data_IF_866673070516
#
_entry.id   IF_866673070516
#
_cell.length_a   1.000
_cell.length_b   1.000
_cell.length_c   1.000
_cell.angle_alpha   90.00
_cell.angle_beta   90.00
_cell.angle_gamma   90.00
#
_symmetry.space_group_name_H-M   'P 1'
#
loop_
_entity.id
_entity.type
_entity.pdbx_description
1 polymer ?
#
# COMPACT_ATOMS: atom_id res chain seq x y z
N UNK A 1 21.82 -14.05 -6.53
CA UNK A 1 20.47 -12.60 -6.76
C UNK A 1 19.86 -13.47 -7.84
N UNK A 2 18.51 -13.22 -7.73
CA UNK A 2 17.47 -13.87 -8.75
C UNK A 2 17.87 -13.09 -10.01
N UNK A 3 17.42 -13.07 -10.70
CA UNK A 3 17.33 -12.91 -12.25
C UNK A 3 16.11 -11.92 -12.31
N UNK A 4 15.41 -11.19 -12.99
CA UNK A 4 14.52 -10.47 -13.76
C UNK A 4 13.57 -11.62 -13.77
N UNK A 5 12.20 -11.40 -13.89
CA UNK A 5 11.70 -12.03 -13.95
C UNK A 5 11.20 -12.31 -15.48
N UNK A 6 10.48 -12.63 -15.99
CA UNK A 6 10.36 -12.26 -17.64
C UNK A 6 8.60 -11.32 -17.77
N UNK A 7 8.68 -10.85 -18.86
CA UNK A 7 7.15 -10.21 -19.04
C UNK A 7 6.14 -11.35 -18.81
N UNK A 8 5.12 -10.74 -18.37
CA UNK A 8 4.03 -11.32 -18.14
C UNK A 8 2.83 -11.19 -19.31
N UNK A 9 1.86 -11.75 -19.80
CA UNK A 9 0.98 -11.70 -20.43
C UNK A 9 -0.24 -11.24 -20.07
N UNK A 10 -0.61 -10.34 -18.38
CA UNK A 10 -1.30 -9.88 -17.97
C UNK A 10 -2.01 -8.81 -19.06
N UNK A 11 -3.43 -8.62 -19.10
CA UNK A 11 -3.96 -7.70 -19.60
C UNK A 11 -3.71 -5.87 -19.10
N UNK A 12 -3.78 -4.57 -19.49
CA UNK A 12 -3.39 -3.87 -19.21
C UNK A 12 -4.20 -3.42 -17.91
N UNK A 13 -5.34 -3.73 -17.81
CA UNK A 13 -6.29 -3.41 -16.19
C UNK A 13 -5.42 -4.06 -14.85
N UNK A 14 -4.80 -5.00 -15.34
CA UNK A 14 -3.76 -6.19 -14.07
C UNK A 14 -2.61 -5.55 -14.01
N UNK A 15 -1.37 -4.80 -15.19
CA UNK A 15 -0.63 -4.55 -15.48
C UNK A 15 -0.56 -3.15 -16.18
N UNK A 16 -0.71 -2.21 -15.16
CA UNK A 16 -1.00 -1.14 -16.06
C UNK A 16 0.29 -0.16 -16.03
N UNK A 17 1.41 -0.59 -15.68
CA UNK A 17 2.64 0.01 -16.20
C UNK A 17 3.11 -0.68 -17.46
N UNK A 18 3.80 -0.14 -18.45
CA UNK A 18 4.63 -0.70 -19.64
C UNK A 18 5.57 -1.74 -18.94
N UNK A 19 5.92 -2.67 -19.46
CA UNK A 19 6.95 -3.77 -19.36
C UNK A 19 8.40 -2.99 -19.28
N UNK A 20 8.93 -2.23 -20.04
CA UNK A 20 9.55 -1.66 -19.84
C UNK A 20 9.94 -0.65 -18.26
N UNK A 21 9.24 -0.44 -17.76
CA UNK A 21 9.39 1.10 -16.48
C UNK A 21 9.20 -0.42 -15.52
N UNK A 22 8.49 -1.14 -15.47
CA UNK A 22 8.39 -2.61 -14.46
C UNK A 22 10.06 -3.08 -14.78
N UNK A 23 10.34 -3.43 -16.07
CA UNK A 23 12.01 -4.41 -15.97
C UNK A 23 12.72 -2.94 -15.28
N UNK A 24 13.15 -2.13 -15.56
CA UNK A 24 13.88 -0.79 -14.93
C UNK A 24 13.92 -0.61 -13.77
N UNK A 25 12.75 -0.41 -13.03
CA UNK A 25 12.32 -0.63 -11.92
C UNK A 25 12.77 -1.97 -10.99
N UNK A 26 12.77 -3.02 -11.56
CA UNK A 26 13.38 -4.38 -10.93
C UNK A 26 14.91 -3.80 -10.93
N UNK A 27 15.22 -3.92 -12.46
CA UNK A 27 16.91 -3.22 -12.22
C UNK A 27 17.51 -2.80 -11.34
N UNK A 28 16.71 -1.44 -10.95
CA UNK A 28 16.79 -0.32 -9.76
C UNK A 28 16.36 -0.61 -8.21
N UNK A 29 15.98 -1.89 -8.25
CA UNK A 29 15.36 -2.86 -6.85
C UNK A 29 16.10 -1.49 -5.76
N UNK A 30 17.35 -1.96 -5.19
CA UNK A 30 18.49 -2.02 -4.42
C UNK A 30 17.99 -0.12 -4.09
N UNK A 31 18.17 0.56 -5.22
CA UNK A 31 17.83 1.89 -4.66
C UNK A 31 16.03 2.29 -4.42
N UNK A 32 15.14 1.26 -5.15
CA UNK A 32 13.90 1.36 -4.37
C UNK A 32 14.00 0.67 -3.10
N UNK A 33 14.57 -0.06 -2.62
CA UNK A 33 15.17 -0.97 -1.21
C UNK A 33 15.29 0.73 -0.13
N UNK A 34 16.27 1.32 -0.84
CA UNK A 34 17.00 2.36 -0.16
C UNK A 34 16.12 3.53 0.15
N UNK A 35 15.33 3.42 -0.72
CA UNK A 35 13.92 4.85 -0.66
C UNK A 35 12.94 4.33 0.23
N UNK A 36 12.58 3.33 -0.01
CA UNK A 36 11.80 2.90 0.80
C UNK A 36 12.50 2.54 2.65
N UNK A 37 13.64 2.41 2.87
CA UNK A 37 13.78 2.59 4.09
C UNK A 37 14.09 3.80 4.68
N UNK A 38 14.43 5.08 3.73
CA UNK A 38 14.20 6.15 4.31
C UNK A 38 12.82 6.48 4.69
N UNK A 39 12.06 6.29 3.33
CA UNK A 39 10.63 6.73 4.00
C UNK A 39 9.82 6.07 5.16
N UNK A 40 10.36 4.60 4.98
CA UNK A 40 10.10 4.12 6.26
C UNK A 40 10.27 4.80 7.71
N UNK A 41 11.59 5.29 7.78
CA UNK A 41 12.18 5.80 9.02
C UNK A 41 11.64 7.14 9.29
N UNK A 42 11.53 8.02 7.95
CA UNK A 42 10.91 9.43 7.70
C UNK A 42 9.09 9.10 8.44
N UNK A 43 8.61 8.35 8.14
CA UNK A 43 7.13 7.81 8.47
C UNK A 43 6.93 7.51 9.96
N UNK A 44 8.07 6.21 10.22
CA UNK A 44 7.84 6.19 11.92
C UNK A 44 8.35 7.79 12.37
N UNK A 45 9.29 8.51 12.30
CA UNK A 45 9.31 9.47 12.55
C UNK A 45 8.25 10.45 12.78
N UNK A 46 7.44 10.84 11.67
CA UNK A 46 6.38 11.42 11.37
C UNK A 46 4.84 10.92 12.09
N UNK A 47 4.57 9.66 12.34
CA UNK A 47 3.95 9.13 13.66
C UNK A 47 4.11 8.80 14.91
N UNK A 48 5.40 9.69 15.37
CA UNK A 48 5.75 9.64 16.57
C UNK A 48 5.17 9.59 17.61
N UNK A 49 4.43 10.84 17.41
CA UNK A 49 3.40 11.70 18.09
C UNK A 49 2.55 11.63 18.42
N UNK A 50 1.98 10.40 17.36
CA UNK A 50 -0.03 9.39 17.32
C UNK A 50 0.38 8.15 18.23
N UNK A 51 1.90 7.80 18.14
CA UNK A 51 2.02 6.46 18.63
C UNK A 51 2.26 6.69 20.02
N UNK A 52 2.84 8.01 20.51
CA UNK A 52 3.05 8.54 21.91
C UNK A 52 1.46 8.42 22.16
N UNK A 53 0.26 8.84 21.72
CA UNK A 53 -0.91 9.19 22.41
C UNK A 53 -2.03 8.27 22.15
N UNK A 54 -1.49 6.55 21.31
CA UNK A 54 -1.93 5.18 21.10
C UNK A 54 -1.69 4.40 22.29
N UNK A 55 -2.44 3.32 22.72
CA UNK A 55 -1.99 2.32 23.26
C UNK A 55 -1.37 1.58 22.55
N UNK A 56 -0.12 0.91 23.48
CA UNK A 56 0.69 -0.02 22.68
C UNK A 56 0.14 -1.36 22.15
N UNK A 57 -0.50 -1.87 22.03
CA UNK A 57 -1.59 -2.90 21.92
C UNK A 57 -1.99 -2.76 20.08
N UNK A 58 -2.39 -1.33 19.73
CA UNK A 58 -2.80 -0.77 18.55
C UNK A 58 -1.89 -0.25 17.99
N UNK A 59 -0.80 -0.08 18.47
CA UNK A 59 1.11 0.38 17.42
C UNK A 59 0.90 -0.20 16.34
N UNK A 60 0.84 -2.10 15.99
CA UNK A 60 0.63 -2.51 14.94
C UNK A 60 0.09 -2.12 13.75
N UNK A 61 -1.34 -1.24 14.16
CA UNK A 61 -2.02 -0.62 13.12
C UNK A 61 -2.27 1.15 12.83
N UNK A 62 -1.44 1.56 13.20
CA UNK A 62 -1.26 3.14 13.45
C UNK A 62 -0.27 3.78 12.41
N UNK A 63 0.98 3.17 11.98
CA UNK A 63 1.73 3.54 11.26
C UNK A 63 1.10 3.02 9.71
N UNK A 64 0.45 3.05 9.27
CA UNK A 64 0.20 3.31 7.75
C UNK A 64 1.25 2.69 6.85
N UNK A 65 1.64 4.00 5.91
CA UNK A 65 2.10 4.22 5.24
C UNK A 65 4.04 3.91 5.68
N UNK A 66 4.37 3.59 6.69
CA UNK A 66 5.60 3.39 7.57
C UNK A 66 5.64 1.66 7.52
N UNK A 67 4.37 1.39 7.73
CA UNK A 67 4.03 -0.23 7.58
C UNK A 67 4.42 -0.84 6.30
N UNK A 68 3.71 -0.02 5.56
CA UNK A 68 3.71 -0.50 3.88
C UNK A 68 4.99 -0.58 3.11
N UNK A 69 5.43 0.79 3.75
CA UNK A 69 7.25 0.70 2.64
C UNK A 69 7.96 -0.21 3.50
N UNK A 70 7.93 -0.70 4.96
CA UNK A 70 8.56 -1.28 5.43
C UNK A 70 8.14 -2.57 5.10
N UNK A 71 7.50 -2.98 4.46
CA UNK A 71 6.34 -4.38 3.71
C UNK A 71 7.16 -4.35 2.69
N UNK A 72 7.56 -3.10 1.67
CA UNK A 72 7.85 -3.43 0.47
C UNK A 72 9.48 -3.32 0.30
N UNK A 73 10.34 -3.53 1.38
CA UNK A 73 11.71 -3.40 1.59
C UNK A 73 11.87 -4.67 1.68
N UNK A 74 11.03 -5.39 2.81
CA UNK A 74 11.16 -6.87 3.45
C UNK A 74 10.30 -8.34 2.05
N UNK A 75 9.51 -7.20 1.03
CA UNK A 75 9.45 -7.87 -0.38
C UNK A 75 10.25 -8.15 -1.36
N UNK A 76 10.85 -7.11 -1.81
CA UNK A 76 12.19 -6.59 -2.64
C UNK A 76 13.16 -7.88 -1.99
N UNK A 77 13.65 -7.15 -0.77
CA UNK A 77 14.74 -8.06 -0.18
C UNK A 77 14.58 -10.09 -0.22
N UNK A 78 13.30 -10.47 -0.34
CA UNK A 78 12.79 -11.58 0.11
C UNK A 78 13.24 -12.14 -1.37
N UNK A 79 12.91 -11.41 -2.51
CA UNK A 79 12.83 -11.74 -3.76
C UNK A 79 13.83 -11.43 -4.48
N UNK A 80 14.98 -10.43 -4.45
CA UNK A 80 16.08 -10.54 -4.55
C UNK A 80 17.27 -11.70 -3.98
N UNK A 81 17.06 -12.21 -2.79
CA UNK A 81 17.73 -13.68 -2.21
C UNK A 81 16.84 -14.95 -2.52
N UNK A 82 15.53 -14.88 -3.53
CA UNK A 82 15.72 -16.22 -3.40
C UNK A 82 14.27 -16.99 -2.73
N UNK A 83 13.72 -15.80 -2.06
CA UNK A 83 13.04 -16.54 -1.01
C UNK A 83 11.50 -15.94 -1.26
N UNK A 84 11.09 -16.91 -1.81
CA UNK A 84 9.31 -16.68 -1.71
C UNK A 84 9.00 -16.55 -0.29
N UNK A 85 8.35 -15.46 0.24
CA UNK A 85 7.71 -15.20 1.05
C UNK A 85 6.42 -14.63 0.72
N UNK A 86 5.42 -15.52 0.23
CA UNK A 86 4.03 -14.65 -0.37
C UNK A 86 3.07 -14.18 0.10
N UNK A 87 3.28 -14.32 1.41
CA UNK A 87 2.03 -13.19 2.76
C UNK A 87 2.74 -11.90 2.71
N UNK A 88 4.32 -11.79 2.55
CA UNK A 88 4.59 -10.54 2.60
C UNK A 88 4.60 -9.70 1.24
N UNK A 89 4.94 -10.46 -0.06
CA UNK A 89 4.27 -9.94 -1.65
C UNK A 89 2.73 -9.40 -1.01
N UNK A 90 2.18 -9.81 -0.69
CA UNK A 90 0.68 -9.70 -0.39
C UNK A 90 0.32 -8.60 0.23
N UNK A 91 0.94 -8.66 1.60
CA UNK A 91 0.92 -7.50 2.11
C UNK A 91 1.50 -6.25 1.78
N UNK A 92 2.67 -6.41 0.74
CA UNK A 92 3.22 -5.11 0.66
C UNK A 92 2.29 -4.92 -0.45
N UNK A 93 1.95 -5.44 -1.46
CA UNK A 93 1.34 -5.19 -2.50
C UNK A 93 -0.14 -4.49 -2.44
N UNK A 94 -0.69 -5.12 -1.73
CA UNK A 94 -1.91 -4.08 -1.02
C UNK A 94 -1.27 -2.66 -0.43
N UNK A 95 -1.12 -2.98 0.67
CA UNK A 95 -0.46 -1.70 1.75
C UNK A 95 -0.30 -0.78 1.12
N UNK A 96 0.85 -1.03 -0.13
CA UNK A 96 1.30 0.34 -1.16
C UNK A 96 0.33 0.68 -1.80
N UNK A 97 -0.20 -0.16 -2.67
CA UNK A 97 -1.30 0.71 -3.78
C UNK A 97 -2.31 1.12 -2.50
N UNK A 98 -3.06 0.75 -1.81
CA UNK A 98 -3.88 0.97 -0.64
C UNK A 98 -3.57 2.63 0.28
N UNK A 99 -2.72 2.90 0.75
CA UNK A 99 -2.01 3.87 1.60
C UNK A 99 -1.32 5.19 0.52
N UNK A 100 -0.68 4.52 -0.36
CA UNK A 100 -0.16 5.07 -1.49
C UNK A 100 -1.17 6.46 -2.29
N UNK A 101 -2.10 5.45 -3.33
CA UNK A 101 -2.87 6.25 -3.65
C UNK A 101 -3.78 6.84 -2.71
N UNK A 102 -4.74 6.20 -1.07
CA UNK A 102 -4.96 6.78 -0.15
C UNK A 102 -4.82 8.10 0.22
N UNK A 103 -3.17 8.15 -0.16
CA UNK A 103 -2.83 10.20 0.29
C UNK A 103 -3.05 10.91 -0.79
N UNK A 104 -2.99 9.87 -1.69
CA UNK A 104 -2.85 10.84 -3.29
C UNK A 104 -4.42 11.67 -2.90
N UNK A 105 -5.10 10.85 -2.58
CA UNK A 105 -6.96 10.97 -3.21
C UNK A 105 -6.83 12.54 -1.65
N UNK A 106 -6.39 11.83 -0.41
CA UNK A 106 -6.66 12.94 0.28
C UNK A 106 -5.57 14.52 0.40
N UNK A 107 -4.42 14.67 -0.47
CA UNK A 107 -4.44 15.67 -0.98
C UNK A 107 -4.88 16.23 -1.90
N UNK A 108 -5.82 15.47 -2.93
CA UNK A 108 -6.28 16.25 -3.77
C UNK A 108 -7.96 16.79 -3.31
N UNK A 109 -8.45 15.49 -3.29
CA UNK A 109 -9.81 16.03 -2.81
C UNK A 109 -10.30 16.42 -0.80
N UNK A 110 -8.95 16.34 -0.35
CA UNK A 110 -9.32 17.03 0.80
C UNK A 110 -8.36 18.35 1.24
N UNK A 111 -6.97 18.15 0.60
CA UNK A 111 -6.11 19.44 1.53
C UNK A 111 -5.80 20.18 0.08
N UNK A 112 -6.86 20.68 -0.91
CA UNK A 112 -6.40 20.93 -1.87
C UNK A 112 -5.04 21.27 -2.70
N UNK A 113 -4.24 20.35 -2.75
CA UNK A 113 -3.08 20.62 -3.07
C UNK A 113 -2.43 21.45 -4.54
N UNK A 114 -3.45 21.74 -5.15
CA UNK A 114 -2.83 22.59 -6.64
C UNK A 114 -3.29 23.90 -6.18
N UNK A 115 -3.40 23.89 -4.97
CA UNK A 115 -3.77 25.95 -4.29
C UNK A 115 -2.90 26.14 -3.58
N UNK A 116 -1.96 25.24 -2.62
CA UNK A 116 -0.85 25.13 -1.56
C UNK A 116 0.21 25.08 -2.14
N UNK A 117 0.95 26.62 -1.29
CA UNK A 117 2.50 26.21 -1.88
C UNK A 117 3.11 25.60 -0.56
N UNK A 118 3.15 24.52 -0.03
CA UNK A 118 3.16 23.86 0.55
C UNK A 118 4.75 22.68 0.10
N UNK A 119 5.43 22.86 0.29
CA UNK A 119 6.73 22.18 0.02
C UNK A 119 6.13 20.59 0.26
N UNK A 120 5.64 20.43 1.66
CA UNK A 120 5.52 19.18 2.11
C UNK A 120 4.34 18.18 1.81
N UNK A 121 3.27 19.03 1.37
CA UNK A 121 2.03 18.29 1.35
C UNK A 121 2.16 17.88 -0.18
N UNK A 122 3.31 18.85 -1.09
CA UNK A 122 3.71 18.24 -2.84
C UNK A 122 4.53 17.14 -2.29
N UNK A 123 5.48 17.04 -1.68
CA UNK A 123 6.26 15.85 -1.19
C UNK A 123 5.21 14.49 -0.49
N UNK A 124 4.98 14.99 0.21
CA UNK A 124 3.45 14.25 0.60
C UNK A 124 2.35 13.20 -0.79
N UNK A 125 2.47 14.09 -1.59
CA UNK A 125 1.52 13.68 -3.01
C UNK A 125 2.57 12.93 -3.93
N UNK A 126 3.85 13.44 -4.08
CA UNK A 126 4.98 12.70 -4.89
C UNK A 126 5.49 11.49 -4.91
N UNK A 127 5.77 11.38 -3.41
CA UNK A 127 6.22 10.03 -2.06
C UNK A 127 4.99 9.25 -2.45
N UNK A 128 3.75 9.51 -2.02
CA UNK A 128 2.68 8.31 -2.01
C UNK A 128 2.31 7.70 -3.53
N UNK A 129 2.67 8.96 -4.56
CA UNK A 129 2.40 8.29 -6.14
C UNK A 129 3.62 7.38 -6.42
N UNK A 130 4.73 7.63 -5.72
CA UNK A 130 5.49 6.70 -6.31
C UNK A 130 5.29 5.20 -5.70
N UNK A 131 5.18 5.42 -3.97
CA UNK A 131 3.99 4.12 -2.96
C UNK A 131 3.27 3.18 -3.69
N UNK A 132 2.18 4.00 -4.34
CA UNK A 132 1.31 3.36 -5.44
C UNK A 132 2.06 2.68 -6.32
N UNK A 133 3.13 3.47 -7.12
CA UNK A 133 3.34 2.92 -8.63
C UNK A 133 3.99 1.82 -8.16
N UNK A 134 5.22 2.10 -7.13
CA UNK A 134 6.14 1.02 -6.85
C UNK A 134 5.74 -0.63 -6.69
N UNK A 135 4.29 -0.48 -6.41
CA UNK A 135 3.70 -1.97 -5.87
C UNK A 135 3.53 -2.80 -7.07
N UNK A 136 2.86 -2.04 -8.34
CA UNK A 136 2.93 -2.79 -9.78
C UNK A 136 4.43 -4.01 -10.11
N UNK A 137 5.75 -3.42 -10.01
CA UNK A 137 6.27 -4.61 -9.37
C UNK A 137 6.10 -5.81 -8.84
N UNK A 138 5.71 -6.09 -8.26
CA UNK A 138 5.59 -7.11 -6.79
C UNK A 138 4.79 -8.10 -8.06
N UNK A 139 3.79 -7.85 -8.71
CA UNK A 139 3.07 -9.43 -9.20
C UNK A 139 4.34 -10.24 -10.36
N UNK A 140 5.06 -9.40 -10.77
CA UNK A 140 5.83 -9.93 -11.33
C UNK A 140 7.02 -11.14 -11.08
N UNK A 141 6.65 -11.06 -9.69
CA UNK A 141 7.82 -12.17 -9.12
C UNK A 141 6.74 -12.72 -7.54
N UNK A 142 5.19 -12.26 -7.72
CA UNK A 142 4.58 -12.84 -6.41
C UNK A 142 3.71 -14.08 -6.88
N UNK A 143 3.59 -14.85 -6.34
CA UNK A 143 2.30 -15.73 -6.28
C UNK A 143 1.76 -15.92 -6.46
N UNK A 144 0.83 -14.72 -5.32
CA UNK A 144 -0.04 -14.01 -4.48
C UNK A 144 -1.30 -15.59 -4.00
N UNK A 145 -0.49 -16.92 -3.57
CA UNK A 145 -1.43 -17.43 -2.65
C UNK A 145 -2.27 -17.24 -1.74
N UNK A 146 -3.39 -18.31 -2.15
CA UNK A 146 -4.57 -18.24 -1.80
C UNK A 146 -4.45 -18.37 0.29
N UNK A 147 -3.54 -18.51 0.84
CA UNK A 147 -3.22 -18.26 2.51
C UNK A 147 -2.69 -17.10 2.09
N UNK A 148 -1.93 -16.35 1.40
CA UNK A 148 -1.32 -14.75 1.83
C UNK A 148 -2.20 -14.48 1.01
N UNK A 149 -3.36 -14.42 0.30
CA UNK A 149 -4.80 -13.59 0.01
C UNK A 149 -5.05 -13.22 1.71
N UNK A 150 -5.69 -14.38 1.92
CA UNK A 150 -6.07 -14.19 3.12
C UNK A 150 -5.63 -13.42 4.02
N UNK A 151 -4.42 -13.84 4.58
CA UNK A 151 -4.02 -12.66 5.04
C UNK A 151 -4.39 -11.15 4.86
N UNK A 152 -3.63 -10.83 3.76
CA UNK A 152 -3.94 -9.58 3.30
C UNK A 152 -5.24 -9.06 3.27
N UNK A 153 -6.21 -10.25 3.24
CA UNK A 153 -8.03 -9.49 3.18
C UNK A 153 -7.78 -8.99 5.27
N UNK A 154 -7.67 -10.32 5.38
CA UNK A 154 -8.11 -10.32 6.80
C UNK A 154 -7.07 -8.72 7.97
N UNK A 155 -5.94 -8.61 7.36
CA UNK A 155 -5.27 -7.22 8.06
C UNK A 155 -5.46 -6.22 7.39
N UNK A 156 -6.09 -5.84 5.94
CA UNK A 156 -6.40 -4.53 5.95
C UNK A 156 -8.33 -4.38 6.13
N UNK A 157 -8.55 -5.14 5.32
CA UNK A 157 -10.51 -5.65 6.31
C UNK A 157 -10.10 -5.07 7.62
N UNK A 158 -9.02 -5.36 8.53
CA UNK A 158 -9.47 -5.43 10.06
C UNK A 158 -8.62 -4.10 10.42
N UNK A 159 -7.77 -3.22 9.56
CA UNK A 159 -7.27 -1.78 9.39
C UNK A 159 -8.54 -0.94 9.05
N UNK A 160 -9.14 -0.90 7.98
CA UNK A 160 -10.69 -0.64 7.51
C UNK A 160 -12.08 -0.32 8.52
N UNK A 161 -11.83 -1.63 9.53
CA UNK A 161 -12.62 -1.55 10.50
C UNK A 161 -12.03 -0.33 11.87
N UNK A 162 -11.20 -0.55 11.67
CA UNK A 162 -10.75 -0.02 13.20
C UNK A 162 -10.34 1.58 12.84
N UNK A 163 -9.70 2.02 11.55
CA UNK A 163 -10.04 3.11 11.11
C UNK A 163 -10.89 4.44 10.87
N UNK A 164 -12.31 3.25 10.49
CA UNK A 164 -13.51 4.06 9.76
C UNK A 164 -14.58 3.70 9.92
N UNK A 165 -14.83 2.22 10.58
CA UNK A 165 -16.32 2.15 11.10
C UNK A 165 -16.11 2.26 12.66
N UNK A 166 -15.41 1.43 13.45
CA UNK A 166 -15.64 1.11 14.76
C UNK A 166 -14.05 1.31 15.74
N UNK A 167 -14.14 2.16 16.85
CA UNK A 167 -13.05 2.34 17.84
C UNK A 167 -12.27 1.20 18.16
N UNK A 168 -12.26 0.32 18.43
CA UNK A 168 -11.22 -0.89 19.26
C UNK A 168 -11.32 -0.27 21.03
N UNK A 169 -10.64 0.83 20.93
CA UNK A 169 -9.73 0.97 22.29
C UNK A 169 -9.98 2.75 21.54
N UNK A 170 -10.94 3.95 22.59
CA UNK A 170 -11.22 4.89 22.64
C UNK A 170 -11.54 5.96 21.55
N UNK A 171 -10.83 6.62 20.61
CA UNK A 171 -11.34 7.79 19.82
C UNK A 171 -10.63 7.06 17.99
N UNK A 172 -11.52 7.19 17.03
CA UNK A 172 -10.96 6.92 16.23
C UNK A 172 -9.69 7.08 15.45
N UNK A 173 -8.63 5.68 15.17
CA UNK A 173 -7.30 6.09 14.67
C UNK A 173 -7.63 6.80 13.07
N UNK A 174 -6.28 7.27 13.31
CA UNK A 174 -6.77 8.32 11.85
C UNK A 174 -7.55 9.93 11.75
N UNK A 175 -7.26 10.34 13.04
CA UNK A 175 -8.52 11.36 13.48
C UNK A 175 -7.53 13.13 12.82
N UNK A 176 -6.07 12.92 12.07
CA UNK A 176 -5.37 14.18 12.30
C UNK A 176 -5.15 14.17 11.18
N UNK A 177 -5.84 14.54 10.08
CA UNK A 177 -5.21 14.74 8.74
C UNK A 177 -4.92 16.82 8.32
N UNK A 178 -4.29 16.95 9.28
CA UNK A 178 -4.03 18.37 8.72
C UNK A 178 -4.47 19.85 9.24
N UNK A 179 -4.30 20.90 9.05
CA UNK A 179 -4.76 22.22 9.84
C UNK A 179 -6.46 22.33 9.38
N UNK A 180 -7.20 21.20 8.62
CA UNK A 180 -8.49 21.78 8.33
C UNK A 180 -9.39 20.48 8.54
N UNK A 181 -8.86 19.05 8.94
CA UNK A 181 -9.38 18.78 9.94
C UNK A 181 -9.36 19.11 11.19
N UNK A 182 -10.64 19.80 11.73
CA UNK A 182 -11.01 19.92 13.42
C UNK A 182 -10.50 18.60 13.96
N UNK A 183 -10.46 18.94 14.99
CA UNK A 183 -10.37 17.89 16.24
C UNK A 183 -11.30 16.73 16.91
N UNK A 184 -10.80 15.70 16.73
CA UNK A 184 -11.92 14.74 17.12
C UNK A 184 -12.91 14.76 17.81
N UNK A 185 -13.74 14.02 16.77
CA UNK A 185 -15.32 14.64 17.40
C UNK A 185 -16.50 14.49 16.87
N UNK A 186 -16.60 14.74 15.76
CA UNK A 186 -17.51 15.62 14.87
C UNK A 186 -17.88 14.52 13.59
N UNK A 187 -18.76 13.81 13.46
CA UNK A 187 -19.21 12.87 12.78
C UNK A 187 -19.71 13.74 11.53
N UNK A 188 -19.34 14.92 11.44
CA UNK A 188 -20.37 15.80 10.44
C UNK A 188 -19.07 16.13 9.38
N UNK A 189 -18.35 15.90 8.94
CA UNK A 189 -17.07 16.44 8.12
C UNK A 189 -17.12 15.47 7.32
N UNK A 190 -17.34 15.91 5.66
CA UNK A 190 -17.39 15.04 4.05
C UNK A 190 -16.23 14.82 3.73
N UNK A 191 -15.02 15.20 4.64
CA UNK A 191 -14.23 14.87 4.61
C UNK A 191 -13.74 13.39 4.98
N UNK A 192 -13.84 13.14 6.18
CA UNK A 192 -14.20 11.83 6.45
C UNK A 192 -14.37 10.83 5.78
N UNK A 193 -16.09 11.11 5.46
CA UNK A 193 -16.33 9.89 4.68
C UNK A 193 -15.81 9.91 3.09
N UNK A 194 -15.23 10.59 2.49
CA UNK A 194 -14.02 10.63 1.39
C UNK A 194 -13.04 9.67 1.46
N UNK A 195 -12.42 10.27 2.98
CA UNK A 195 -11.45 9.31 3.13
C UNK A 195 -11.43 7.90 3.57
N UNK A 196 -12.51 7.63 3.93
CA UNK A 196 -12.94 5.97 4.32
C UNK A 196 -13.77 5.50 3.10
N UNK A 197 -14.48 6.17 1.91
CA UNK A 197 -14.44 5.61 1.24
C UNK A 197 -13.70 5.55 -0.14
N UNK A 198 -12.62 6.39 0.20
CA UNK A 198 -11.59 6.24 -0.48
C UNK A 198 -10.57 4.80 -0.04
N UNK A 199 -10.18 4.55 1.28
CA UNK A 199 -9.75 3.49 2.09
C UNK A 199 -10.27 2.17 1.24
N UNK A 200 -11.67 2.21 1.82
CA UNK A 200 -12.63 0.80 1.53
C UNK A 200 -12.58 0.61 -0.20
N UNK A 201 -12.57 1.94 -1.09
CA UNK A 201 -12.39 1.31 -2.07
C UNK A 201 -11.00 0.67 -2.87
N UNK A 202 -10.20 1.50 -2.14
CA UNK A 202 -8.76 0.65 -2.63
C UNK A 202 -8.68 -0.64 -2.30
N UNK A 203 -8.70 -0.47 -0.61
CA UNK A 203 -8.96 -2.50 0.02
C UNK A 203 -9.60 -3.32 -1.63
N UNK A 204 -10.83 -2.91 -1.70
CA UNK A 204 -11.51 -3.73 -2.20
C UNK A 204 -10.97 -4.14 -4.04
N UNK A 205 -10.52 -2.87 -4.08
CA UNK A 205 -9.75 -2.92 -5.92
C UNK A 205 -7.97 -3.84 -5.69
N UNK A 206 -7.31 -3.18 -4.96
CA UNK A 206 -6.55 -3.97 -4.67
C UNK A 206 -6.31 -5.38 -4.16
N UNK A 207 -7.06 -5.80 -3.42
CA UNK A 207 -7.57 -7.31 -2.86
C UNK A 207 -8.42 -8.26 -4.65
N UNK A 208 -9.30 -7.53 -5.42
CA UNK A 208 -9.54 -7.57 -6.47
C UNK A 208 -8.27 -8.18 -7.80
N UNK A 209 -7.66 -6.76 -7.79
CA UNK A 209 -6.55 -7.03 -8.50
C UNK A 209 -5.39 -8.09 -7.81
N UNK A 210 -5.14 -8.31 -7.07
CA UNK A 210 -4.21 -9.54 -6.16
C UNK A 210 -4.96 -10.68 -6.61
N UNK A 211 -6.47 -10.97 -6.53
CA UNK A 211 -7.00 -12.10 -6.81
C UNK A 211 -6.88 -12.66 -8.30
N UNK A 212 -7.59 -11.33 -9.09
CA UNK A 212 -7.36 -11.23 -10.46
C UNK A 212 -5.62 -12.57 -11.50
N UNK A 213 -4.76 -11.51 -10.48
CA UNK A 213 -3.33 -12.15 -11.08
C UNK A 213 -3.43 -13.23 -10.76
N UNK A 214 -3.46 -14.08 -9.60
CA UNK A 214 -3.58 -15.37 -8.53
C UNK A 214 -4.34 -16.53 -9.91
N UNK A 215 -5.98 -15.60 -10.34
CA UNK A 215 -6.83 -16.77 -11.08
C UNK A 215 -5.76 -16.79 -12.44
N UNK A 216 -4.99 -15.83 -13.01
CA UNK A 216 -4.26 -15.66 -14.30
C UNK A 216 -3.17 -16.75 -13.86
N UNK A 217 -2.59 -16.20 -12.91
CA UNK A 217 -1.31 -17.24 -12.68
C UNK A 217 -1.85 -18.85 -12.71
N UNK A 218 -3.03 -19.19 -12.04
CA UNK A 218 -2.93 -20.54 -12.11
C UNK A 218 -3.85 -21.45 -13.55
N UNK A 219 -4.57 -20.36 -14.44
CA UNK A 219 -4.77 -20.55 -15.88
C UNK A 219 -4.01 -21.31 -16.86
N UNK A 220 -2.79 -20.39 -17.13
CA UNK A 220 -1.33 -20.39 -17.16
C UNK A 220 -0.61 -21.61 -16.98
N UNK A 221 -0.47 -21.72 -15.53
CA UNK A 221 -0.10 -22.88 -14.97
C UNK A 221 -0.33 -24.12 -15.56
N UNK A 222 -2.11 -24.37 -15.42
CA UNK A 222 -2.49 -25.33 -16.18
C UNK A 222 -2.57 -25.59 -17.94
N UNK A 223 -2.58 -24.50 -18.51
CA UNK A 223 -1.96 -24.46 -19.65
C UNK A 223 -0.95 -25.08 -20.18
N UNK A 224 0.44 -24.90 -19.36
CA UNK A 224 1.48 -25.28 -19.62
C UNK A 224 1.46 -27.13 -19.21
N UNK A 225 0.62 -27.14 -18.40
CA UNK A 225 0.63 -28.91 -17.84
C UNK A 225 0.26 -29.64 -19.24
N UNK A 226 -0.72 -29.33 -19.66
CA UNK A 226 -2.05 -29.31 -20.85
C UNK A 226 -1.15 -29.84 -22.45
N UNK A 227 0.04 -29.27 -22.29
CA UNK A 227 0.31 -29.13 -23.63
C UNK A 227 2.22 -29.74 -24.11
#
# INVERSE_FOLDING_TARGET
>A
MNSIPAPDDLPVYLSPLPTQIETFALQLSWAIILINIVGSIFGFWYYRFQLLNTSVVMWPVVPDSPLATTLMVLSLLSWRFGQSRNWIHALAFVGNLKYGFWVVAVQIFINDIFITQSLYQWFLLISHLGMGLQAFVIYRYAEFTIPAVGVAVSWFGFNDIVDYLMPLIGDYHHTHFGPRLASAGDHSVRAHDIAAVAAICLTLITLFLMFAVRIRSIKSEIADDDG
#
